data_IF_916933820736
#
_entry.id   IF_916933820736
#
_cell.length_a   1.000
_cell.length_b   1.000
_cell.length_c   1.000
_cell.angle_alpha   90.00
_cell.angle_beta   90.00
_cell.angle_gamma   90.00
#
_symmetry.space_group_name_H-M   'P 1'
#
loop_
_entity.id
_entity.type
_entity.pdbx_description
1 polymer ?
#
# COMPACT_ATOMS: atom_id res chain seq x y z
N UNK A 1 -2.41 1.35 -14.46
CA UNK A 1 -2.02 -0.02 -14.27
C UNK A 1 -1.84 -0.11 -12.47
N UNK A 2 -2.92 -0.26 -11.66
CA UNK A 2 -2.85 -0.13 -10.46
C UNK A 2 -2.24 -1.32 -9.43
N UNK A 3 -2.25 -1.30 -8.15
CA UNK A 3 -1.47 -2.03 -7.38
C UNK A 3 -2.71 -3.48 -7.28
N UNK A 4 -4.01 -2.78 -7.08
CA UNK A 4 -5.34 -3.70 -7.30
C UNK A 4 -5.18 -4.79 -8.27
N UNK A 5 -5.25 -4.36 -9.48
CA UNK A 5 -5.11 -5.48 -10.60
C UNK A 5 -4.35 -6.46 -10.54
N UNK A 6 -2.88 -6.51 -10.04
CA UNK A 6 -2.21 -7.27 -9.37
C UNK A 6 -2.19 -7.78 -8.73
N UNK A 7 -3.17 -7.52 -7.63
CA UNK A 7 -3.40 -8.02 -6.14
C UNK A 7 -4.58 -9.36 -6.56
N UNK A 8 -5.57 -8.78 -7.72
CA UNK A 8 -6.53 -9.27 -8.18
C UNK A 8 -5.76 -11.13 -9.12
N UNK A 9 -5.05 -10.88 -9.83
CA UNK A 9 -4.29 -11.48 -10.56
C UNK A 9 -3.02 -12.35 -10.40
N UNK A 10 -2.15 -11.83 -9.51
CA UNK A 10 -0.97 -12.73 -8.73
C UNK A 10 -0.59 -12.23 -7.51
N UNK A 11 -1.56 -12.67 -6.57
CA UNK A 11 -1.62 -12.39 -5.47
C UNK A 11 -0.56 -12.42 -4.52
N UNK A 12 0.09 -13.81 -4.61
CA UNK A 12 1.25 -14.05 -3.76
C UNK A 12 2.48 -13.04 -4.88
N UNK A 13 2.53 -13.18 -5.85
CA UNK A 13 4.04 -12.36 -6.91
C UNK A 13 4.50 -11.25 -5.72
N UNK A 14 5.82 -11.52 -5.44
CA UNK A 14 6.73 -10.21 -4.73
C UNK A 14 6.44 -8.73 -5.35
N UNK A 15 6.17 -7.57 -4.65
CA UNK A 15 6.00 -6.34 -5.25
C UNK A 15 7.08 -5.48 -4.33
N UNK A 16 7.69 -5.51 -3.36
CA UNK A 16 8.65 -5.13 -2.51
C UNK A 16 9.28 -6.35 -1.57
N UNK A 17 10.48 -6.17 -2.07
CA UNK A 17 11.75 -6.91 -1.36
C UNK A 17 12.24 -6.03 -0.48
N UNK A 18 12.48 -6.25 0.92
CA UNK A 18 13.26 -5.36 1.76
C UNK A 18 15.20 -5.67 1.51
N UNK A 19 15.49 -4.23 1.03
CA UNK A 19 17.27 -4.83 0.93
C UNK A 19 17.75 -5.54 2.06
N UNK A 20 17.65 -5.07 3.55
CA UNK A 20 18.52 -5.65 4.45
C UNK A 20 17.50 -6.85 5.18
N UNK A 21 16.27 -7.22 4.95
CA UNK A 21 16.63 -8.26 5.82
C UNK A 21 15.67 -9.36 4.72
N UNK A 22 15.64 -9.06 3.50
CA UNK A 22 14.93 -9.82 2.40
C UNK A 22 13.58 -10.38 2.61
N UNK A 23 12.88 -9.58 3.48
CA UNK A 23 11.49 -9.94 3.79
C UNK A 23 10.76 -9.23 2.50
N UNK A 24 9.72 -10.35 1.90
CA UNK A 24 8.85 -9.79 0.28
C UNK A 24 7.84 -9.45 1.20
N UNK A 25 7.33 -8.76 0.35
CA UNK A 25 5.91 -8.06 0.41
C UNK A 25 4.86 -8.68 -0.90
N UNK A 26 3.78 -9.27 -0.89
CA UNK A 26 3.05 -9.60 -1.64
C UNK A 26 2.39 -8.49 -2.61
N UNK A 27 1.75 -8.48 -3.73
CA UNK A 27 1.16 -7.66 -4.35
C UNK A 27 -0.24 -7.67 -3.25
N UNK A 28 -0.69 -8.94 -2.61
CA UNK A 28 -2.25 -9.11 -1.55
C UNK A 28 -1.98 -8.50 -0.59
N UNK A 29 -0.57 -8.01 -0.04
CA UNK A 29 0.01 -7.65 1.39
C UNK A 29 -0.30 -6.22 1.57
N UNK A 30 0.42 -5.71 0.08
CA UNK A 30 0.51 -4.00 -0.39
C UNK A 30 -0.53 -3.64 -0.79
N UNK A 31 -2.13 -4.12 -1.25
CA UNK A 31 -3.20 -3.57 -1.25
C UNK A 31 -3.82 -3.47 -0.12
N UNK A 32 -4.19 -4.65 0.96
CA UNK A 32 -4.48 -4.54 2.73
C UNK A 32 -3.77 -3.28 2.86
N UNK A 33 -2.44 -2.91 2.89
CA UNK A 33 -2.01 -2.21 3.39
C UNK A 33 -2.48 -0.62 3.13
N UNK A 34 -2.52 -0.29 1.73
CA UNK A 34 -2.79 1.08 1.00
C UNK A 34 -4.06 0.96 1.34
N UNK A 35 -4.98 -0.19 1.52
CA UNK A 35 -6.39 0.19 2.32
C UNK A 35 -6.75 0.42 3.12
N UNK A 36 -5.93 0.00 4.17
CA UNK A 36 -6.23 0.55 5.46
C UNK A 36 -5.51 1.79 5.59
N UNK A 37 -4.59 2.30 4.79
CA UNK A 37 -4.32 3.81 5.18
C UNK A 37 -5.20 4.36 4.42
N UNK A 38 -5.85 4.27 3.60
CA UNK A 38 -6.72 5.16 2.54
C UNK A 38 -8.17 5.04 3.82
N UNK A 39 -8.96 3.80 4.23
CA UNK A 39 -9.53 4.08 5.17
C UNK A 39 -9.06 4.76 6.62
N UNK A 40 -7.77 5.03 7.06
CA UNK A 40 -7.68 5.95 8.11
C UNK A 40 -7.79 7.17 8.12
N UNK A 41 -7.02 7.34 6.62
CA UNK A 41 -7.52 9.16 6.32
C UNK A 41 -8.52 9.70 5.80
N UNK A 42 -9.68 8.84 4.98
CA UNK A 42 -10.83 9.06 5.43
C UNK A 42 -11.61 9.31 6.67
N UNK A 43 -11.21 8.27 7.80
CA UNK A 43 -11.88 8.50 9.42
C UNK A 43 -11.16 9.83 10.13
N UNK A 44 -9.99 10.20 9.44
CA UNK A 44 -9.61 11.36 9.50
C UNK A 44 -10.05 12.88 9.64
N UNK A 45 -10.56 12.25 8.30
CA UNK A 45 -11.86 13.37 7.41
C UNK A 45 -10.88 14.29 6.37
N UNK A 46 -9.78 13.26 6.17
CA UNK A 46 -9.42 13.70 4.77
C UNK A 46 -10.09 13.77 3.78
N UNK A 47 -9.79 14.48 2.70
CA UNK A 47 -11.08 14.83 1.62
C UNK A 47 -10.36 14.59 0.13
N UNK A 48 -11.15 14.18 -1.22
CA UNK A 48 -10.27 14.63 -2.33
C UNK A 48 -9.21 15.76 -2.49
N UNK A 49 -8.16 16.16 -2.82
CA UNK A 49 -7.41 17.31 -3.04
C UNK A 49 -6.83 17.90 -1.94
N UNK A 50 -7.02 17.05 -1.00
CA UNK A 50 -6.33 17.78 0.57
C UNK A 50 -4.92 16.93 0.66
N UNK A 51 -4.19 17.49 0.94
CA UNK A 51 -2.48 17.19 1.39
C UNK A 51 -2.18 16.32 2.58
N UNK A 52 -1.07 15.57 2.30
CA UNK A 52 -0.19 14.56 3.52
C UNK A 52 0.58 15.33 3.35
N UNK A 53 1.61 14.97 4.38
CA UNK A 53 3.03 15.43 4.42
C UNK A 53 3.79 14.16 5.39
N UNK A 54 4.47 13.71 4.46
CA UNK A 54 5.36 11.88 4.64
C UNK A 54 6.45 12.62 5.42
N UNK A 55 6.92 11.96 6.85
CA UNK A 55 8.23 12.22 6.97
C UNK A 55 8.76 10.41 7.43
N UNK A 56 9.70 10.39 6.28
CA UNK A 56 10.33 9.09 6.41
C UNK A 56 11.57 8.85 6.61
N UNK A 57 12.42 7.99 7.40
CA UNK A 57 13.74 8.01 7.00
C UNK A 57 14.02 7.03 5.96
#
# INVERSE_FOLDING_TARGET
MYAREHAAANPDQPVLIMATSGKQLTYADYEARANRAAHFFRDIGLQPLDHIATFTE
#
